data_IF_651151054657
#
_entry.id   IF_651151054657
#
_cell.length_a   1.000
_cell.length_b   1.000
_cell.length_c   1.000
_cell.angle_alpha   90.00
_cell.angle_beta   90.00
_cell.angle_gamma   90.00
#
_symmetry.space_group_name_H-M   'P 1'
#
loop_
_entity.id
_entity.type
_entity.pdbx_description
1 polymer ?
#
# COMPACT_ATOMS: atom_id res chain seq x y z
N UNK A 1 10.75 -18.89 16.90
CA UNK A 1 9.66 -19.83 17.40
C UNK A 1 9.22 -21.27 16.04
N UNK A 2 9.14 -21.80 16.38
CA UNK A 2 8.88 -23.11 15.42
C UNK A 2 7.27 -23.41 15.56
N UNK A 3 6.49 -23.15 14.79
CA UNK A 3 4.96 -23.46 14.36
C UNK A 3 4.76 -24.52 13.63
N UNK A 4 3.35 -25.17 13.87
CA UNK A 4 3.20 -26.20 13.06
C UNK A 4 2.25 -25.46 12.32
N UNK A 5 2.57 -25.74 11.12
CA UNK A 5 0.94 -25.78 9.99
C UNK A 5 -0.19 -26.50 9.89
N UNK A 6 -1.07 -25.69 9.06
CA UNK A 6 -2.24 -26.55 8.49
C UNK A 6 -2.29 -28.26 8.12
N UNK A 7 -0.60 -28.50 7.43
CA UNK A 7 -0.52 -29.22 6.92
C UNK A 7 0.65 -30.27 8.06
N UNK A 8 0.37 -30.13 9.16
CA UNK A 8 1.20 -30.73 9.90
C UNK A 8 2.65 -30.28 9.74
N UNK A 9 3.18 -29.93 9.12
CA UNK A 9 4.76 -29.42 8.95
C UNK A 9 5.45 -28.19 9.98
N UNK A 10 6.29 -28.18 10.38
CA UNK A 10 7.42 -27.52 11.06
C UNK A 10 7.88 -26.37 10.41
N UNK A 11 6.88 -25.15 10.44
CA UNK A 11 8.19 -23.79 10.25
C UNK A 11 8.57 -22.92 11.23
N UNK A 12 9.53 -21.68 10.44
CA UNK A 12 10.14 -21.10 11.26
C UNK A 12 9.02 -19.71 11.28
N UNK A 13 8.47 -19.37 12.28
CA UNK A 13 7.41 -18.19 11.82
C UNK A 13 8.51 -16.33 12.41
N UNK A 14 8.52 -15.95 11.35
CA UNK A 14 8.77 -14.68 11.59
C UNK A 14 8.11 -13.51 11.95
N UNK A 15 7.80 -14.00 13.44
CA UNK A 15 6.74 -12.64 14.55
C UNK A 15 7.21 -11.55 14.46
N UNK A 16 8.41 -11.10 13.96
CA UNK A 16 9.27 -9.63 14.35
C UNK A 16 8.75 -8.55 13.26
N UNK A 17 7.30 -9.28 12.58
CA UNK A 17 7.31 -8.10 11.54
C UNK A 17 5.56 -7.57 12.24
N UNK A 18 5.15 -6.26 11.66
CA UNK A 18 3.98 -5.85 12.57
C UNK A 18 2.59 -6.44 11.90
N UNK A 19 2.85 -7.34 10.40
CA UNK A 19 1.95 -8.14 9.68
C UNK A 19 1.85 -9.17 10.04
N UNK A 20 2.86 -10.11 10.07
CA UNK A 20 2.56 -10.97 11.21
C UNK A 20 1.77 -10.75 12.79
N UNK A 21 2.76 -10.44 13.44
CA UNK A 21 1.68 -9.83 14.77
C UNK A 21 0.30 -9.52 14.91
N UNK A 22 -0.09 -9.01 13.88
CA UNK A 22 -1.48 -8.15 13.41
C UNK A 22 -2.37 -9.60 13.52
N UNK A 23 -1.70 -10.70 12.42
CA UNK A 23 -2.15 -11.84 12.03
C UNK A 23 -2.36 -12.69 13.36
N UNK A 24 -1.19 -12.58 14.24
CA UNK A 24 -1.80 -13.10 15.57
C UNK A 24 -2.16 -12.73 16.34
N UNK A 25 -2.47 -11.64 16.61
CA UNK A 25 -3.58 -11.33 17.51
C UNK A 25 -4.53 -11.26 17.23
N UNK A 26 -5.45 -11.21 16.12
CA UNK A 26 -6.85 -11.49 15.58
C UNK A 26 -7.06 -12.87 15.81
N UNK A 27 -5.88 -14.16 15.75
CA UNK A 27 -5.96 -15.56 16.05
C UNK A 27 -5.49 -16.03 17.58
N UNK A 28 -5.95 -15.20 18.72
CA UNK A 28 -5.64 -15.54 19.63
C UNK A 28 -6.12 -16.90 19.84
N UNK A 29 -7.01 -17.04 19.81
CA UNK A 29 -7.88 -17.94 19.92
C UNK A 29 -7.42 -19.88 19.65
N UNK A 30 -6.31 -19.59 18.53
CA UNK A 30 -5.44 -20.58 18.47
C UNK A 30 -4.90 -21.26 19.42
N UNK A 31 -4.54 -22.81 19.81
CA UNK A 31 -3.58 -23.13 20.42
C UNK A 31 -2.32 -22.80 20.87
N UNK A 32 -1.44 -22.31 21.81
CA UNK A 32 -0.31 -21.69 21.44
C UNK A 32 -0.14 -20.35 21.29
N UNK A 33 -1.29 -19.81 20.98
CA UNK A 33 -1.15 -18.09 20.18
C UNK A 33 -1.35 -17.37 21.76
N UNK A 34 -2.91 -17.85 22.29
CA UNK A 34 -3.01 -17.17 23.36
C UNK A 34 -1.74 -16.84 24.43
N UNK A 35 -1.32 -18.56 24.71
CA UNK A 35 -0.14 -18.36 25.87
C UNK A 35 0.70 -18.18 25.47
N UNK A 36 1.56 -17.37 24.17
CA UNK A 36 2.50 -17.08 23.44
C UNK A 36 2.19 -15.66 24.21
N UNK A 37 1.26 -14.84 23.68
CA UNK A 37 0.77 -13.31 24.37
C UNK A 37 1.00 -13.63 25.44
N UNK A 38 0.80 -14.53 26.91
CA UNK A 38 -0.09 -14.25 28.30
C UNK A 38 1.08 -13.40 28.53
N UNK A 39 2.59 -13.59 28.29
CA UNK A 39 3.61 -12.62 29.23
C UNK A 39 3.76 -11.54 28.72
N UNK A 40 3.11 -11.16 27.58
CA UNK A 40 3.85 -9.95 27.04
C UNK A 40 2.79 -8.82 27.20
N UNK A 41 3.65 -7.71 27.65
CA UNK A 41 2.91 -6.49 28.34
C UNK A 41 2.62 -5.79 27.03
N UNK A 42 3.63 -5.50 26.46
CA UNK A 42 3.48 -4.99 24.67
C UNK A 42 4.06 -4.96 24.12
N UNK A 43 3.76 -5.60 22.89
CA UNK A 43 4.82 -5.55 21.70
C UNK A 43 4.87 -4.41 20.47
N UNK A 44 6.00 -3.98 20.59
CA UNK A 44 6.20 -2.39 19.31
C UNK A 44 7.01 -3.12 18.49
N UNK A 45 6.16 -3.12 17.00
CA UNK A 45 6.75 -3.38 15.62
C UNK A 45 6.25 -2.03 15.13
N UNK A 46 7.90 -2.04 13.93
CA UNK A 46 7.83 -0.92 12.77
C UNK A 46 6.76 -1.48 11.93
N UNK A 47 5.77 -0.64 11.64
CA UNK A 47 5.04 -0.64 10.60
C UNK A 47 4.93 -0.32 9.69
N UNK A 48 4.90 -0.84 8.25
CA UNK A 48 4.24 -0.17 6.86
C UNK A 48 3.61 0.72 6.59
N UNK A 49 4.37 2.02 6.14
CA UNK A 49 3.39 3.41 5.94
C UNK A 49 4.28 3.81 4.89
N UNK A 50 3.34 4.55 3.63
CA UNK A 50 3.79 4.94 2.38
C UNK A 50 4.91 6.36 2.71
N UNK A 51 4.32 7.10 4.28
CA UNK A 51 4.82 8.80 3.98
C UNK A 51 5.45 8.83 5.51
N UNK A 52 5.08 8.11 6.30
CA UNK A 52 6.10 8.04 7.84
C UNK A 52 6.43 6.99 8.56
N UNK A 53 7.53 7.35 9.03
CA UNK A 53 7.98 6.02 10.29
C UNK A 53 6.65 5.65 11.15
N UNK A 54 6.17 4.75 10.99
CA UNK A 54 4.93 4.22 11.72
C UNK A 54 5.20 3.29 12.80
N UNK A 55 5.13 3.03 13.95
CA UNK A 55 5.30 1.74 15.02
C UNK A 55 3.95 1.60 15.39
N UNK A 56 3.16 -0.23 15.33
CA UNK A 56 2.27 -0.96 15.75
C UNK A 56 2.53 -1.26 17.28
N UNK A 57 1.73 -1.03 18.05
CA UNK A 57 1.55 -1.46 19.33
C UNK A 57 0.69 -2.69 19.63
N UNK A 58 0.76 -3.63 19.87
CA UNK A 58 -0.17 -4.79 20.33
C UNK A 58 0.12 -4.82 21.65
N UNK A 59 -1.39 -4.74 22.77
CA UNK A 59 -1.12 -5.05 23.99
C UNK A 59 -1.17 -6.82 24.32
N UNK A 60 -0.52 -7.35 24.81
CA UNK A 60 -0.31 -8.88 25.38
C UNK A 60 -1.42 -8.54 26.59
N UNK A 61 -1.53 -10.06 27.16
CA UNK A 61 -2.44 -10.50 28.50
C UNK A 61 -2.11 -9.58 29.88
N UNK A 62 -0.17 -9.54 29.77
CA UNK A 62 0.15 -9.29 31.11
C UNK A 62 0.09 -10.45 32.26
N UNK A 63 -0.48 -11.77 31.67
CA UNK A 63 -0.14 -12.72 32.84
C UNK A 63 1.09 -13.58 32.72
N UNK A 64 1.16 -14.46 33.83
CA UNK A 64 2.24 -15.81 33.97
C UNK A 64 2.32 -16.33 32.62
N UNK A 65 3.25 -17.02 32.30
CA UNK A 65 3.81 -17.92 31.41
C UNK A 65 3.03 -19.46 32.18
N UNK A 66 2.64 -19.88 31.03
CA UNK A 66 2.24 -21.10 31.97
C UNK A 66 3.29 -21.99 31.61
N UNK A 67 3.34 -22.88 32.42
CA UNK A 67 4.41 -23.80 32.87
C UNK A 67 4.97 -24.94 31.46
N UNK A 68 3.54 -25.14 31.09
CA UNK A 68 3.43 -25.83 29.85
C UNK A 68 2.22 -25.30 28.93
N UNK A 69 2.91 -24.35 27.85
CA UNK A 69 2.26 -23.96 26.74
C UNK A 69 2.30 -24.91 25.61
N UNK A 70 1.08 -24.84 25.29
CA UNK A 70 0.93 -26.40 23.65
C UNK A 70 2.47 -25.46 22.73
N UNK A 71 2.34 -25.89 21.32
CA UNK A 71 2.89 -25.71 20.53
C UNK A 71 2.06 -24.93 19.68
N UNK A 72 2.52 -23.87 19.34
CA UNK A 72 2.09 -22.78 18.20
C UNK A 72 1.39 -23.65 17.17
N UNK A 73 -0.12 -23.75 16.97
CA UNK A 73 -0.93 -24.75 15.99
C UNK A 73 -1.67 -23.84 15.51
N UNK A 74 -1.23 -23.35 13.95
CA UNK A 74 -1.90 -22.71 12.92
C UNK A 74 -2.99 -23.36 12.04
N UNK A 75 -4.18 -23.08 12.01
CA UNK A 75 -5.13 -22.85 10.90
C UNK A 75 -5.03 -22.40 9.95
N UNK A 76 -5.82 -23.21 8.73
CA UNK A 76 -5.82 -22.76 7.53
C UNK A 76 -5.78 -21.60 6.99
N UNK A 77 -6.77 -20.53 7.94
CA UNK A 77 -6.72 -19.75 7.89
C UNK A 77 -5.67 -18.06 8.37
N UNK A 78 -5.09 -18.54 9.59
CA UNK A 78 -4.16 -17.86 9.98
C UNK A 78 -3.03 -18.17 8.81
N UNK A 79 -2.83 -19.74 8.68
CA UNK A 79 -1.41 -20.11 8.07
C UNK A 79 -1.61 -18.79 6.34
N UNK A 80 -2.93 -18.98 5.76
CA UNK A 80 -3.35 -17.97 4.80
C UNK A 80 -3.13 -16.43 4.79
N UNK A 81 -3.52 -16.42 5.67
CA UNK A 81 -3.41 -14.70 6.54
C UNK A 81 -1.89 -14.49 6.84
N UNK A 82 -1.02 -15.34 7.05
CA UNK A 82 0.31 -14.94 7.31
C UNK A 82 1.14 -15.24 6.23
N UNK A 83 1.38 -16.02 5.02
CA UNK A 83 1.33 -15.93 3.94
C UNK A 83 1.59 -14.47 3.14
N UNK A 84 -0.12 -13.72 3.00
CA UNK A 84 -0.08 -12.75 2.87
C UNK A 84 -0.24 -12.59 0.75
N UNK A 85 0.03 -11.05 0.92
CA UNK A 85 0.51 -11.10 -0.41
C UNK A 85 2.42 -10.61 -0.03
N UNK A 86 3.10 -11.32 -1.15
CA UNK A 86 4.74 -11.63 -0.47
C UNK A 86 5.10 -10.19 -2.10
N UNK A 87 4.52 -10.02 -2.91
CA UNK A 87 4.79 -9.22 -4.12
C UNK A 87 5.59 -7.43 -3.36
N UNK A 88 4.93 -7.02 -2.52
CA UNK A 88 4.81 -5.73 -1.86
C UNK A 88 6.41 -5.69 -1.50
N UNK A 89 6.46 -6.90 -0.61
CA UNK A 89 8.16 -7.15 0.05
C UNK A 89 9.12 -7.45 -0.96
N UNK A 90 8.56 -8.56 -2.24
CA UNK A 90 9.57 -8.62 -3.26
C UNK A 90 10.05 -7.80 -3.74
N UNK A 91 9.25 -6.46 -4.23
CA UNK A 91 9.66 -5.38 -5.16
C UNK A 91 10.67 -4.65 -4.02
N UNK A 92 10.20 -4.52 -2.73
CA UNK A 92 11.28 -3.50 -1.63
C UNK A 92 12.36 -4.01 -1.91
N UNK A 93 13.02 -5.24 -1.70
CA UNK A 93 13.93 -5.72 -1.29
C UNK A 93 14.92 -5.70 -3.04
N UNK A 94 14.13 -5.81 -4.67
CA UNK A 94 14.15 -5.21 -5.85
C UNK A 94 14.63 -4.34 -6.00
N UNK A 95 13.79 -3.08 -5.08
CA UNK A 95 13.99 -1.83 -5.43
C UNK A 95 14.98 -0.72 -4.38
N UNK A 96 15.47 -1.85 -3.52
CA UNK A 96 16.08 -1.10 -2.74
C UNK A 96 17.25 -0.54 -3.01
N UNK A 97 18.02 -0.77 -4.48
CA UNK A 97 19.35 -0.77 -4.65
C UNK A 97 18.73 0.32 -6.31
N UNK A 98 17.92 0.32 -6.36
CA UNK A 98 17.30 0.94 -8.06
C UNK A 98 17.70 2.04 -7.70
N UNK A 99 18.70 3.00 -8.90
CA UNK A 99 19.19 4.46 -9.06
C UNK A 99 17.95 4.60 -9.66
N UNK A 100 17.43 4.42 -10.42
CA UNK A 100 16.19 4.95 -11.48
C UNK A 100 14.79 5.28 -10.09
N UNK A 101 15.21 4.95 -9.07
CA UNK A 101 14.01 5.10 -7.83
C UNK A 101 14.49 5.47 -7.00
N UNK A 102 14.81 7.23 -7.36
CA UNK A 102 15.81 7.10 -5.66
C UNK A 102 14.74 7.71 -4.74
N UNK A 103 13.59 8.07 -4.39
CA UNK A 103 12.45 7.76 -3.17
C UNK A 103 12.27 6.58 -2.36
N UNK A 104 12.25 5.55 -3.31
CA UNK A 104 12.61 4.04 -2.80
C UNK A 104 13.69 3.41 -2.09
N UNK A 105 14.94 3.97 -3.04
CA UNK A 105 16.29 3.39 -2.53
C UNK A 105 16.62 4.17 -1.11
N UNK A 106 16.37 5.96 -1.01
CA UNK A 106 16.74 6.48 0.06
C UNK A 106 15.64 5.98 1.28
N UNK A 107 14.40 5.30 1.22
CA UNK A 107 13.32 4.65 2.30
C UNK A 107 14.33 4.06 2.63
N UNK A 108 13.86 4.24 4.25
CA UNK A 108 13.63 2.72 5.06
C UNK A 108 13.20 1.99 4.49
N UNK A 109 12.88 0.20 4.83
CA UNK A 109 12.42 -0.33 4.78
C UNK A 109 11.12 -0.52 4.77
N UNK A 110 10.31 -0.53 5.91
CA UNK A 110 9.10 0.04 6.24
C UNK A 110 8.02 0.84 5.41
N UNK A 111 8.98 2.03 4.95
CA UNK A 111 8.72 3.18 4.09
C UNK A 111 8.22 2.67 2.80
N UNK A 112 9.41 1.90 2.29
CA UNK A 112 9.27 1.36 0.91
C UNK A 112 8.30 0.25 0.66
N UNK A 113 8.46 -0.58 1.94
CA UNK A 113 6.60 -1.60 1.73
C UNK A 113 5.26 -0.41 1.72
N UNK A 114 5.20 0.09 2.74
CA UNK A 114 4.45 0.86 2.51
C UNK A 114 3.91 1.61 1.62
N UNK A 115 5.40 2.26 0.95
CA UNK A 115 5.26 2.93 -0.75
C UNK A 115 4.28 1.66 -1.84
N UNK A 116 5.40 0.82 -1.88
CA UNK A 116 5.07 -0.06 -2.81
C UNK A 116 3.60 -0.87 -2.81
N UNK A 117 3.28 -0.91 -1.31
CA UNK A 117 1.74 -1.42 -1.48
C UNK A 117 0.52 -0.06 -1.54
N UNK A 118 0.66 1.24 -1.21
CA UNK A 118 0.30 1.88 -1.81
C UNK A 118 -0.05 2.12 -3.41
N UNK A 119 0.92 1.98 -4.08
CA UNK A 119 0.80 2.22 -5.34
C UNK A 119 0.01 0.62 -6.25
N UNK A 120 0.36 -0.58 -5.03
CA UNK A 120 -0.50 -1.74 -6.03
C UNK A 120 -1.72 -1.64 -5.34
N UNK A 121 -2.38 -0.44 -4.05
CA UNK A 121 -3.83 -1.05 -4.01
C UNK A 121 -4.33 0.34 -4.85
N UNK A 122 -3.52 1.15 -5.54
CA UNK A 122 -3.86 2.15 -6.45
C UNK A 122 -3.97 1.52 -8.10
N UNK A 123 -2.99 1.07 -8.15
CA UNK A 123 -3.28 0.09 -9.35
C UNK A 123 -4.16 -1.15 -9.21
N UNK A 124 -4.82 -1.41 -8.68
CA UNK A 124 -5.92 -2.63 -8.34
C UNK A 124 -7.30 -1.76 -8.63
N UNK A 125 -7.11 -0.53 -7.86
CA UNK A 125 -8.48 0.27 -7.77
C UNK A 125 -8.54 0.53 -8.98
N UNK A 126 -7.48 0.44 -10.08
CA UNK A 126 -7.55 1.38 -11.48
C UNK A 126 -8.15 0.01 -12.30
N UNK A 127 -8.44 -1.38 -12.01
CA UNK A 127 -8.44 -2.86 -11.83
C UNK A 127 -7.62 -3.27 -12.78
N UNK A 128 -6.16 -3.45 -12.63
CA UNK A 128 -4.54 -3.65 -13.08
C UNK A 128 -5.01 -5.26 -12.27
N UNK A 129 -5.03 -6.53 -12.55
CA UNK A 129 -4.94 -7.22 -11.87
C UNK A 129 -3.98 -8.66 -12.22
N UNK A 130 -3.21 -8.22 -13.56
CA UNK A 130 -2.19 -8.94 -13.90
C UNK A 130 -1.06 -8.42 -12.98
N UNK A 131 -0.20 -9.70 -12.51
CA UNK A 131 1.05 -9.23 -11.95
C UNK A 131 2.11 -8.33 -12.71
N UNK A 132 2.46 -8.50 -13.91
CA UNK A 132 3.30 -7.60 -14.77
C UNK A 132 2.88 -6.35 -15.06
N UNK A 133 1.31 -6.10 -14.72
CA UNK A 133 1.09 -5.05 -15.06
C UNK A 133 0.89 -3.82 -13.13
N UNK A 134 0.87 -4.56 -12.62
CA UNK A 134 0.43 -4.21 -11.28
C UNK A 134 2.45 -4.18 -11.16
N UNK A 135 3.27 -4.46 -11.21
CA UNK A 135 4.81 -4.32 -11.29
C UNK A 135 5.29 -2.87 -12.13
N UNK A 136 4.95 -3.13 -13.09
CA UNK A 136 5.08 -1.87 -14.30
C UNK A 136 4.50 -0.71 -13.73
N UNK A 137 3.08 -0.14 -12.59
CA UNK A 137 2.33 0.56 -12.52
C UNK A 137 3.22 1.04 -11.31
N UNK A 138 3.67 -0.19 -10.49
CA UNK A 138 4.55 0.18 -9.74
C UNK A 138 5.84 1.22 -9.69
N UNK A 139 6.72 0.89 -10.87
CA UNK A 139 7.90 0.84 -11.65
C UNK A 139 7.39 2.52 -12.11
N UNK A 140 6.51 2.73 -12.84
CA UNK A 140 6.37 4.07 -13.15
C UNK A 140 6.17 5.41 -12.16
N UNK A 141 5.19 4.72 -11.31
CA UNK A 141 5.02 5.50 -9.78
C UNK A 141 6.25 5.93 -8.65
N UNK A 142 7.24 5.04 -8.91
CA UNK A 142 8.43 4.96 -8.24
C UNK A 142 9.25 5.95 -9.14
N UNK A 143 9.30 5.95 -10.22
CA UNK A 143 10.43 6.86 -10.85
C UNK A 143 10.03 8.17 -11.23
N UNK A 144 8.17 7.93 -11.66
CA UNK A 144 7.55 9.87 -11.80
C UNK A 144 7.26 9.95 -10.56
N UNK A 145 6.99 9.63 -9.68
CA UNK A 145 6.48 10.57 -8.17
C UNK A 145 4.94 10.74 -8.78
N UNK A 146 4.71 11.88 -7.62
CA UNK A 146 3.77 12.97 -7.68
C UNK A 146 2.96 13.59 -8.75
N UNK A 147 4.27 13.88 -9.63
CA UNK A 147 4.09 14.06 -11.07
C UNK A 147 3.34 13.47 -11.87
N UNK A 148 2.62 12.16 -11.80
CA UNK A 148 2.21 11.43 -12.29
C UNK A 148 0.56 11.48 -12.07
N UNK A 149 0.26 12.66 -11.48
CA UNK A 149 -1.45 13.14 -10.88
C UNK A 149 -2.08 12.85 -12.68
N UNK A 150 -2.63 11.81 -12.72
CA UNK A 150 -3.48 11.49 -13.94
C UNK A 150 -5.12 12.22 -13.25
N UNK A 151 -5.65 13.15 -13.70
CA UNK A 151 -6.65 13.13 -12.82
C UNK A 151 -7.57 12.48 -13.17
N UNK A 152 -8.35 11.62 -12.24
CA UNK A 152 -9.02 10.72 -11.82
C UNK A 152 -9.97 11.75 -12.95
N UNK A 153 -10.55 10.82 -14.38
CA UNK A 153 -11.95 11.07 -14.86
C UNK A 153 -11.25 11.24 -16.78
N UNK A 154 -10.22 10.89 -16.66
CA UNK A 154 -9.82 11.03 -18.61
C UNK A 154 -10.00 10.12 -19.39
N UNK A 155 -10.12 8.76 -18.34
CA UNK A 155 -9.61 7.27 -19.13
C UNK A 155 -11.02 6.90 -19.89
N UNK A 156 -11.75 7.28 -20.10
CA UNK A 156 -13.31 7.11 -20.55
C UNK A 156 -13.72 8.04 -21.59
N UNK A 157 -12.78 8.43 -22.83
CA UNK A 157 -13.24 8.91 -24.34
C UNK A 157 -13.02 7.46 -25.15
N UNK A 158 -14.76 7.57 -25.49
CA UNK A 158 -14.94 6.11 -26.06
C UNK A 158 -13.98 6.48 -27.68
N UNK A 159 -13.17 5.85 -28.03
CA UNK A 159 -12.59 5.91 -29.81
C UNK A 159 -13.61 6.13 -30.90
N UNK A 160 -13.99 7.91 -30.65
CA UNK A 160 -14.80 7.56 -31.87
C UNK A 160 -14.05 7.69 -32.88
N UNK A 161 -14.65 6.63 -34.36
CA UNK A 161 -14.62 6.06 -35.55
C UNK A 161 -14.87 7.83 -36.29
N UNK A 162 -13.54 7.83 -36.68
CA UNK A 162 -13.89 9.12 -37.78
C UNK A 162 -14.61 8.91 -39.25
N UNK A 163 -15.68 9.11 -38.74
CA UNK A 163 -16.06 8.88 -40.52
C UNK A 163 -15.69 9.82 -41.28
N UNK A 164 -15.38 9.21 -42.57
CA UNK A 164 -14.36 10.38 -43.93
C UNK A 164 -15.31 10.88 -44.51
N UNK A 165 -16.20 11.18 -43.94
CA UNK A 165 -17.05 12.14 -44.93
C UNK A 165 -17.92 12.82 -44.15
N UNK A 166 -17.53 13.88 -43.90
CA UNK A 166 -18.51 15.43 -43.65
C UNK A 166 -17.70 16.48 -44.19
N UNK A 167 -18.15 17.21 -45.13
CA UNK A 167 -17.99 18.02 -46.24
C UNK A 167 -18.04 19.74 -45.29
N UNK A 168 -17.60 20.38 -46.24
CA UNK A 168 -17.05 21.60 -45.16
C UNK A 168 -18.58 22.45 -45.89
N UNK A 169 -19.00 23.79 -44.41
CA UNK A 169 -20.14 24.33 -44.52
C UNK A 169 -19.24 25.47 -44.28
N UNK A 170 -19.45 26.95 -44.62
CA UNK A 170 -18.88 28.01 -44.72
C UNK A 170 -18.87 28.79 -43.19
N UNK A 171 -17.16 29.71 -43.50
CA UNK A 171 -17.37 30.74 -42.32
C UNK A 171 -18.45 31.94 -42.59
N UNK A 172 -18.57 32.07 -41.55
CA UNK A 172 -19.34 33.59 -40.75
C UNK A 172 -18.71 34.40 -39.83
N UNK A 173 -18.63 35.63 -40.38
CA UNK A 173 -17.53 36.45 -39.83
C UNK A 173 -18.35 37.34 -38.77
N UNK A 174 -18.26 37.51 -37.48
CA UNK A 174 -18.93 38.48 -36.90
C UNK A 174 -17.70 38.80 -35.98
N UNK A 175 -18.10 40.34 -35.74
CA UNK A 175 -16.93 41.80 -35.29
C UNK A 175 -16.79 41.65 -33.66
N UNK A 176 -15.78 42.36 -33.11
CA UNK A 176 -15.91 42.04 -31.70
C UNK A 176 -16.29 43.46 -30.45
N UNK A 177 -16.53 42.95 -29.81
CA UNK A 177 -17.52 43.69 -28.88
C UNK A 177 -16.36 44.23 -27.46
N UNK A 178 -15.43 45.32 -27.15
CA UNK A 178 -15.16 45.67 -26.17
C UNK A 178 -15.29 46.12 -24.46
N UNK A 179 -14.25 45.57 -24.12
CA UNK A 179 -13.92 46.58 -22.81
C UNK A 179 -14.69 46.48 -21.45
N UNK A 180 -14.35 46.54 -20.46
CA UNK A 180 -14.06 47.25 -19.12
C UNK A 180 -14.19 46.90 -18.22
N UNK A 181 -12.72 46.95 -17.94
CA UNK A 181 -12.27 46.21 -16.10
C UNK A 181 -12.71 46.84 -14.90
N UNK A 182 -13.07 46.19 -14.07
CA UNK A 182 -12.97 47.34 -12.55
C UNK A 182 -12.03 46.04 -11.70
N UNK A 183 -10.86 47.00 -11.39
CA UNK A 183 -10.09 46.33 -9.94
C UNK A 183 -10.82 46.39 -8.34
N UNK A 184 -10.02 45.42 -7.84
CA UNK A 184 -10.76 45.33 -6.17
C UNK A 184 -9.32 45.06 -5.86
N UNK A 185 -8.82 46.41 -5.02
CA UNK A 185 -8.05 46.66 -3.50
C UNK A 185 -8.59 46.19 -2.50
N UNK A 186 -7.02 45.69 -1.96
CA UNK A 186 -7.36 45.46 -0.20
C UNK A 186 -8.00 43.88 0.15
N UNK A 187 -6.40 43.45 0.68
CA UNK A 187 -6.53 42.50 2.09
C UNK A 187 -4.88 43.05 2.25
N UNK A 188 -5.07 43.43 3.68
CA UNK A 188 -3.52 43.94 4.70
C UNK A 188 -3.54 42.59 5.58
N UNK A 189 -2.18 42.26 5.85
CA UNK A 189 -1.59 41.63 6.86
C UNK A 189 -1.97 41.56 8.04
N UNK A 190 -2.35 40.27 8.91
CA UNK A 190 -2.19 41.01 10.58
C UNK A 190 -1.16 39.78 10.90
N UNK A 191 -0.44 40.32 11.61
CA UNK A 191 0.41 39.55 11.79
C UNK A 191 0.08 38.94 13.00
#
# INVERSE_FOLDING_TARGET
NIVTGADGHAYLLRYHTAAALQVLDSHRHLPGVSEWWAPIHHWWAAAAHPHKKMWLQIAGDDQPQAAHAPPITLDENCWAALAGDPLSYQLAEVLKDDQSCPALAAACHGTRVGLIQHYLDQAREQGLAREADLITYVLMMARDGDQLNIPRGRCRAPLQKKDPHAACGPVSAGPPAAARGRGCAGCSPVX
#
